data_IF_092860724254
#
_entry.id   IF_092860724254
#
_cell.length_a   1.000
_cell.length_b   1.000
_cell.length_c   1.000
_cell.angle_alpha   90.00
_cell.angle_beta   90.00
_cell.angle_gamma   90.00
#
_symmetry.space_group_name_H-M   'P 1'
#
loop_
_entity.id
_entity.type
_entity.pdbx_description
1 polymer ?
#
# COMPACT_ATOMS: atom_id res chain seq x y z
N UNK A 1 -21.85 -1.87 -6.28
CA UNK A 1 -22.84 -1.34 -5.16
C UNK A 1 -22.05 -0.14 -4.20
N UNK A 2 -22.94 0.84 -3.73
CA UNK A 2 -22.78 1.53 -2.64
C UNK A 2 -22.87 0.50 -1.48
N UNK A 3 -22.59 0.41 -0.44
CA UNK A 3 -22.44 -0.30 0.39
C UNK A 3 -22.84 0.61 1.97
N UNK A 4 -23.72 0.82 2.71
CA UNK A 4 -24.03 1.66 3.86
C UNK A 4 -22.94 0.82 5.15
N UNK A 5 -21.52 0.89 5.56
CA UNK A 5 -21.33 0.52 6.20
C UNK A 5 -21.60 1.02 7.65
N UNK A 6 -22.43 1.87 8.15
CA UNK A 6 -23.36 2.43 9.34
C UNK A 6 -24.55 1.00 9.63
N UNK A 7 -25.08 0.38 8.93
CA UNK A 7 -25.83 -0.32 8.86
C UNK A 7 -25.59 -1.88 9.47
N UNK A 8 -26.55 -2.64 9.53
CA UNK A 8 -26.29 -3.92 9.44
C UNK A 8 -24.95 -4.61 10.41
N UNK A 9 -24.77 -5.96 10.18
CA UNK A 9 -23.64 -6.91 11.06
C UNK A 9 -22.33 -6.53 10.80
N UNK A 10 -21.37 -5.69 11.32
CA UNK A 10 -20.36 -5.03 11.56
C UNK A 10 -19.25 -6.15 11.16
N UNK A 11 -18.89 -7.09 11.73
CA UNK A 11 -17.97 -8.72 11.29
C UNK A 11 -18.29 -9.12 9.97
N UNK A 12 -19.67 -9.43 9.43
CA UNK A 12 -19.89 -9.85 7.91
C UNK A 12 -19.52 -8.87 6.90
N UNK A 13 -19.62 -7.51 7.02
CA UNK A 13 -19.25 -6.21 6.44
C UNK A 13 -17.66 -6.27 5.95
N UNK A 14 -16.41 -5.81 7.59
CA UNK A 14 -15.37 -6.40 7.48
C UNK A 14 -14.93 -6.84 6.97
N UNK A 15 -15.73 -8.62 6.87
CA UNK A 15 -14.54 -10.15 5.88
C UNK A 15 -15.07 -9.46 4.22
N UNK A 16 -16.49 -8.59 4.55
CA UNK A 16 -16.83 -8.98 2.58
C UNK A 16 -16.41 -7.87 2.17
N UNK A 17 -15.34 -6.80 2.77
CA UNK A 17 -14.91 -5.43 2.20
C UNK A 17 -13.57 -6.01 1.90
N UNK A 18 -13.25 -6.60 3.29
CA UNK A 18 -11.26 -7.25 3.12
C UNK A 18 -11.07 -7.75 2.00
N UNK A 19 -12.25 -9.51 1.80
CA UNK A 19 -11.53 -10.28 0.79
C UNK A 19 -11.34 -9.74 -0.39
N UNK A 20 -11.77 -8.60 -1.06
CA UNK A 20 -11.90 -8.33 -2.39
C UNK A 20 -10.10 -7.28 -2.28
N UNK A 21 -10.03 -6.59 -1.44
CA UNK A 21 -9.02 -5.82 -1.01
C UNK A 21 -7.60 -6.59 -0.73
N UNK A 22 -7.47 -7.99 -0.13
CA UNK A 22 -7.12 -8.71 -0.29
C UNK A 22 -6.54 -9.46 -1.61
N UNK A 23 -7.82 -10.27 -2.02
CA UNK A 23 -7.36 -10.76 -3.80
C UNK A 23 -6.99 -9.63 -4.99
N UNK A 24 -7.16 -8.27 -4.46
CA UNK A 24 -6.90 -7.42 -5.32
C UNK A 24 -5.35 -6.84 -5.48
N UNK A 25 -5.03 -6.96 -4.29
CA UNK A 25 -2.91 -6.71 -3.59
C UNK A 25 -2.86 -8.19 -4.18
N UNK A 26 -2.98 -9.49 -3.87
CA UNK A 26 -2.03 -10.61 -4.40
C UNK A 26 -2.48 -10.98 -5.55
N UNK A 27 -3.69 -10.31 -6.55
CA UNK A 27 -3.48 -9.92 -7.81
C UNK A 27 -1.97 -8.95 -8.53
N UNK A 28 -1.93 -7.91 -8.08
CA UNK A 28 -1.24 -7.04 -8.40
C UNK A 28 0.39 -7.88 -8.05
N UNK A 29 0.55 -8.20 -6.97
CA UNK A 29 1.89 -8.77 -6.32
C UNK A 29 2.18 -10.18 -8.28
N UNK A 30 1.33 -10.29 -7.71
CA UNK A 30 1.31 -11.96 -8.74
C UNK A 30 1.64 -11.10 -10.30
N UNK A 31 1.46 -10.12 -11.11
CA UNK A 31 0.70 -9.60 -12.51
C UNK A 31 2.53 -8.91 -12.72
N UNK A 32 2.61 -8.05 -11.31
CA UNK A 32 4.04 -7.41 -11.35
C UNK A 32 5.38 -8.70 -11.59
N UNK A 33 5.24 -9.58 -10.73
CA UNK A 33 5.76 -10.95 -11.11
C UNK A 33 6.27 -11.40 -12.54
N UNK A 34 4.72 -11.79 -13.10
CA UNK A 34 4.98 -12.10 -14.37
C UNK A 34 5.31 -11.17 -15.66
N UNK A 35 5.24 -9.75 -15.13
CA UNK A 35 5.90 -8.63 -16.08
C UNK A 35 7.72 -8.91 -16.14
N UNK A 36 7.89 -9.22 -14.73
CA UNK A 36 9.30 -9.35 -14.64
C UNK A 36 9.65 -10.80 -15.44
N UNK A 37 8.97 -11.94 -15.45
CA UNK A 37 9.45 -12.73 -16.17
C UNK A 37 9.18 -12.86 -17.27
N UNK A 38 8.27 -11.95 -18.02
CA UNK A 38 8.20 -12.07 -19.25
C UNK A 38 9.51 -10.71 -19.81
N UNK A 39 9.32 -9.72 -19.13
CA UNK A 39 10.83 -8.95 -19.59
C UNK A 39 12.53 -9.77 -19.32
N UNK A 40 12.83 -10.24 -18.34
CA UNK A 40 13.71 -11.55 -17.97
C UNK A 40 14.08 -12.70 -19.55
N UNK A 41 12.87 -13.08 -19.76
CA UNK A 41 13.17 -14.38 -20.61
C UNK A 41 12.95 -13.72 -21.80
N UNK A 42 12.26 -13.04 -22.66
CA UNK A 42 12.17 -12.56 -23.81
C UNK A 42 12.59 -11.45 -24.16
N UNK A 43 13.18 -10.57 -23.29
CA UNK A 43 14.04 -8.99 -23.71
C UNK A 43 15.22 -9.64 -22.97
N UNK A 44 15.60 -9.62 -22.67
CA UNK A 44 17.18 -9.96 -21.50
C UNK A 44 17.42 -9.37 -20.69
N UNK A 45 18.70 -9.61 -19.88
CA UNK A 45 19.43 -9.52 -18.51
C UNK A 45 19.17 -8.25 -18.58
N UNK A 46 20.04 -7.24 -19.43
CA UNK A 46 19.77 -5.82 -19.68
C UNK A 46 18.45 -4.94 -19.10
N UNK A 47 17.53 -5.76 -20.05
CA UNK A 47 16.02 -5.08 -20.01
C UNK A 47 15.49 -5.30 -18.11
N UNK A 48 15.65 -6.64 -18.15
CA UNK A 48 15.34 -7.15 -16.07
C UNK A 48 16.20 -5.86 -15.77
N UNK A 49 17.44 -5.81 -15.95
CA UNK A 49 17.89 -4.58 -14.66
C UNK A 49 17.53 -3.20 -14.78
N UNK A 50 17.22 -2.88 -16.05
CA UNK A 50 16.50 -1.57 -16.42
C UNK A 50 15.39 -1.20 -15.79
N UNK A 51 14.56 -2.74 -16.29
CA UNK A 51 13.27 -2.00 -15.00
C UNK A 51 13.24 -2.40 -13.45
N UNK A 52 14.32 -3.07 -13.05
CA UNK A 52 14.50 -3.17 -11.59
C UNK A 52 15.24 -2.40 -11.22
N UNK A 53 15.70 -1.11 -11.67
CA UNK A 53 16.42 0.32 -11.25
C UNK A 53 15.16 1.18 -11.53
N UNK A 54 14.52 1.40 -12.22
CA UNK A 54 13.28 2.46 -12.44
C UNK A 54 12.06 1.41 -11.48
N UNK A 55 11.80 0.29 -11.11
CA UNK A 55 11.01 0.15 -10.10
C UNK A 55 11.09 0.38 -8.91
N UNK A 56 12.09 0.99 -7.94
CA UNK A 56 12.06 1.66 -6.70
C UNK A 56 11.80 3.04 -6.63
N UNK A 57 12.44 3.80 -8.22
CA UNK A 57 11.69 5.41 -8.37
C UNK A 57 10.31 5.27 -8.48
N UNK A 58 9.89 4.57 -9.62
CA UNK A 58 8.24 4.46 -9.59
C UNK A 58 7.56 4.59 -8.72
N UNK A 59 8.00 3.21 -7.61
CA UNK A 59 7.21 3.15 -6.82
C UNK A 59 7.02 4.12 -5.61
N UNK A 60 7.95 5.12 -5.21
CA UNK A 60 8.20 6.19 -4.42
C UNK A 60 7.25 6.95 -4.67
N UNK A 61 6.90 7.54 -6.37
CA UNK A 61 6.09 8.45 -6.47
C UNK A 61 4.09 7.87 -6.67
N UNK A 62 4.13 6.27 -7.01
CA UNK A 62 2.90 5.64 -7.15
C UNK A 62 2.89 5.62 -5.30
N UNK A 63 3.35 5.59 -4.60
CA UNK A 63 3.32 5.32 -2.75
C UNK A 63 3.31 6.96 -2.61
N UNK A 64 3.35 8.32 -2.78
CA UNK A 64 2.92 9.58 -2.85
C UNK A 64 1.66 9.85 -3.18
N UNK A 65 1.20 9.42 -4.70
CA UNK A 65 0.20 9.76 -5.52
C UNK A 65 -1.08 8.97 -4.66
N UNK A 66 -0.70 7.54 -4.27
CA UNK A 66 -1.07 6.54 -3.19
C UNK A 66 -2.09 7.18 -1.76
N UNK A 67 -1.22 7.76 -1.41
CA UNK A 67 -0.92 8.92 0.13
C UNK A 67 -2.20 9.89 -0.08
N UNK A 68 -1.70 10.24 -1.06
CA UNK A 68 -3.23 11.38 -1.39
C UNK A 68 -4.12 11.14 -1.59
N UNK A 69 -4.56 10.00 -2.43
CA UNK A 69 -5.71 9.54 -2.71
C UNK A 69 -6.46 8.52 -1.43
N UNK A 70 -5.77 8.43 -0.96
CA UNK A 70 -5.94 8.08 0.73
C UNK A 70 -6.54 8.61 1.65
N UNK A 71 -5.34 10.08 2.16
CA UNK A 71 -6.09 10.58 2.68
C UNK A 71 -7.91 11.15 2.30
N UNK A 72 -7.83 11.31 1.16
CA UNK A 72 -9.11 11.95 0.51
C UNK A 72 -9.92 11.16 0.66
N UNK A 73 -10.33 9.69 0.79
CA UNK A 73 -11.17 9.06 1.02
C UNK A 73 -11.30 8.85 2.42
N UNK A 74 -10.86 9.33 3.02
CA UNK A 74 -11.14 9.29 4.45
C UNK A 74 -12.12 10.41 4.67
N UNK A 75 -11.61 11.75 4.22
CA UNK A 75 -12.68 12.31 4.10
C UNK A 75 -14.17 12.33 3.67
N UNK A 76 -13.86 11.40 2.37
CA UNK A 76 -15.14 11.39 1.12
C UNK A 76 -15.92 10.01 2.34
N UNK A 77 -15.55 9.15 2.92
CA UNK A 77 -16.07 8.44 3.61
C UNK A 77 -16.93 9.19 5.08
N UNK A 78 -16.28 10.23 5.21
CA UNK A 78 -16.75 10.79 6.39
C UNK A 78 -17.80 11.81 6.23
N UNK A 79 -17.81 12.15 4.82
CA UNK A 79 -18.71 12.76 4.05
C UNK A 79 -20.00 12.24 3.73
N UNK A 80 -20.06 10.92 3.28
CA UNK A 80 -20.61 10.19 3.00
C UNK A 80 -21.85 9.59 4.32
N UNK A 81 -21.02 8.59 5.42
CA UNK A 81 -21.43 8.48 6.81
C UNK A 81 -22.34 9.58 7.09
N UNK A 82 -22.00 10.95 6.86
CA UNK A 82 -22.96 12.19 7.18
C UNK A 82 -24.28 12.26 6.17
N UNK A 83 -24.30 11.75 4.90
CA UNK A 83 -24.80 11.70 4.15
C UNK A 83 -24.98 13.46 3.76
N UNK A 84 -23.56 13.67 3.57
CA UNK A 84 -23.51 15.22 3.04
C UNK A 84 -22.57 15.10 1.60
N UNK A 85 -23.79 14.58 1.04
CA UNK A 85 -23.32 15.04 -0.36
C UNK A 85 -23.15 16.06 -1.18
N UNK A 86 -23.23 16.86 -1.30
CA UNK A 86 -23.01 18.67 -1.71
C UNK A 86 -21.27 18.39 -1.42
N UNK A 87 -21.01 18.22 -0.30
CA UNK A 87 -19.20 18.49 0.36
C UNK A 87 -18.68 17.61 -0.23
N UNK A 88 -19.48 15.88 0.00
CA UNK A 88 -18.75 14.39 -1.08
C UNK A 88 -18.20 15.22 -2.65
N UNK A 89 -19.33 15.80 -3.47
CA UNK A 89 -18.94 16.00 -4.47
C UNK A 89 -18.13 17.52 -4.95
N UNK A 90 -17.97 18.22 -3.69
CA UNK A 90 -16.78 18.99 -3.65
C UNK A 90 -16.03 18.45 -3.71
N UNK A 91 -15.68 17.90 -2.39
CA UNK A 91 -14.29 17.08 -1.92
C UNK A 91 -13.72 16.09 -3.00
N UNK A 92 -14.84 15.61 -3.95
CA UNK A 92 -14.35 14.32 -5.17
C UNK A 92 -13.80 15.44 -6.85
N UNK A 93 -14.59 16.22 -5.96
CA UNK A 93 -14.38 16.85 -7.76
C UNK A 93 -13.01 18.41 -7.27
N UNK A 94 -12.66 18.83 -6.19
CA UNK A 94 -11.50 19.08 -6.10
C UNK A 94 -10.25 18.30 -5.54
N UNK A 95 -10.47 17.01 -5.58
CA UNK A 95 -9.48 15.95 -5.33
C UNK A 95 -9.01 16.00 -6.66
N UNK A 96 -10.14 15.53 -7.52
CA UNK A 96 -9.60 15.10 -8.83
C UNK A 96 -8.81 16.13 -9.46
N UNK A 97 -9.52 17.51 -9.46
CA UNK A 97 -8.78 18.77 -10.30
C UNK A 97 -7.57 18.84 -9.93
N UNK A 98 -7.37 19.03 -8.27
CA UNK A 98 -6.11 19.28 -8.12
C UNK A 98 -5.00 17.80 -7.93
N UNK A 99 -5.52 17.04 -8.17
CA UNK A 99 -4.38 15.64 -8.43
C UNK A 99 -4.31 15.61 -9.63
N UNK A 100 -4.99 15.81 -10.73
CA UNK A 100 -4.88 16.25 -12.19
C UNK A 100 -3.77 17.07 -12.27
N UNK A 101 -3.61 18.05 -11.77
CA UNK A 101 -3.02 19.51 -12.02
C UNK A 101 -1.71 18.93 -11.32
N UNK A 102 -1.24 18.07 -10.40
CA UNK A 102 -0.31 18.05 -9.37
C UNK A 102 0.20 16.51 -10.37
N UNK A 103 -0.68 15.41 -10.45
CA UNK A 103 -0.10 14.66 -11.19
C UNK A 103 0.52 15.07 -12.92
N UNK A 104 0.40 15.70 -13.54
CA UNK A 104 0.87 16.41 -14.67
C UNK A 104 1.99 17.05 -14.15
N UNK A 105 2.11 17.61 -13.20
CA UNK A 105 3.05 18.84 -13.38
C UNK A 105 4.22 17.52 -12.61
N UNK A 106 3.90 16.63 -12.05
CA UNK A 106 4.88 15.62 -10.99
C UNK A 106 5.32 14.99 -12.65
N UNK A 107 4.70 14.26 -13.40
CA UNK A 107 4.99 13.79 -14.52
C UNK A 107 5.88 14.86 -15.70
N UNK A 108 5.47 15.29 -16.10
CA UNK A 108 6.60 16.40 -16.98
C UNK A 108 8.43 16.91 -15.71
N UNK A 109 7.83 16.77 -14.46
CA UNK A 109 9.63 17.16 -14.05
C UNK A 109 10.30 15.85 -14.33
N UNK A 110 9.08 14.62 -13.55
CA UNK A 110 9.79 13.50 -13.89
C UNK A 110 10.37 13.03 -14.95
N UNK A 111 9.48 13.34 -16.11
CA UNK A 111 10.56 13.19 -17.54
C UNK A 111 11.91 13.53 -17.80
N UNK A 112 11.83 15.03 -17.50
CA UNK A 112 12.94 15.63 -17.36
C UNK A 112 13.82 15.61 -16.45
N UNK A 113 13.77 15.12 -15.45
CA UNK A 113 14.79 14.93 -14.65
C UNK A 113 14.81 13.46 -14.86
N UNK A 114 14.62 12.32 -15.84
CA UNK A 114 14.66 10.96 -15.54
C UNK A 114 16.03 11.04 -15.72
N UNK A 115 16.83 11.61 -16.71
CA UNK A 115 18.62 11.53 -16.58
C UNK A 115 19.24 11.78 -15.74
N UNK A 116 18.83 12.78 -15.10
CA UNK A 116 19.94 13.34 -13.90
C UNK A 116 19.34 12.11 -12.46
N UNK A 117 17.92 11.79 -12.32
CA UNK A 117 18.19 11.28 -11.38
C UNK A 117 18.88 9.35 -11.67
N UNK A 118 18.80 9.30 -12.72
CA UNK A 118 19.46 7.58 -13.03
C UNK A 118 20.96 8.33 -13.03
N UNK A 119 22.14 9.51 -13.62
CA UNK A 119 22.93 10.02 -13.47
C UNK A 119 23.78 9.89 -11.64
N UNK A 120 22.55 10.25 -10.90
CA UNK A 120 22.50 10.41 -9.48
C UNK A 120 22.54 8.62 -8.59
N UNK A 121 21.84 8.12 -9.55
CA UNK A 121 22.04 6.40 -9.20
C UNK A 121 23.60 5.66 -9.80
N UNK A 122 23.97 6.38 -10.70
CA UNK A 122 25.45 5.79 -11.10
C UNK A 122 25.20 4.47 -12.03
N UNK A 123 24.05 4.89 -12.73
CA UNK A 123 23.33 3.40 -13.85
C UNK A 123 24.76 3.71 -14.95
N UNK A 124 24.87 2.15 -15.51
CA UNK A 124 25.57 2.05 -16.12
C UNK A 124 25.49 2.47 -17.82
N UNK A 125 26.15 2.89 -18.10
CA UNK A 125 26.20 3.67 -19.80
C UNK A 125 25.38 2.79 -20.68
N UNK A 126 25.61 1.31 -20.37
CA UNK A 126 25.00 0.74 -21.74
C UNK A 126 23.73 0.45 -21.56
N UNK A 127 23.29 0.66 -20.39
CA UNK A 127 21.66 0.29 -20.11
C UNK A 127 20.95 1.59 -19.72
N UNK A 128 21.71 2.57 -19.65
CA UNK A 128 21.17 4.14 -19.26
C UNK A 128 19.94 4.56 -20.46
N UNK A 129 20.47 4.57 -21.94
CA UNK A 129 19.38 4.57 -22.88
C UNK A 129 18.00 4.00 -22.72
N UNK A 130 17.84 3.03 -22.21
CA UNK A 130 16.58 1.86 -22.13
C UNK A 130 16.00 2.08 -20.95
N UNK A 131 17.09 2.00 -19.73
CA UNK A 131 16.51 3.05 -18.36
C UNK A 131 15.79 4.02 -18.50
N UNK A 132 16.50 5.43 -19.44
CA UNK A 132 15.17 6.30 -19.68
C UNK A 132 14.16 6.00 -20.10
N UNK A 133 14.13 5.78 -21.27
CA UNK A 133 13.15 5.45 -22.03
C UNK A 133 11.67 4.82 -21.28
N UNK A 134 12.45 3.85 -20.72
CA UNK A 134 10.95 3.21 -19.84
C UNK A 134 10.90 4.14 -19.11
N UNK A 135 11.94 4.63 -18.07
CA UNK A 135 10.82 5.49 -16.84
C UNK A 135 9.91 6.64 -17.76
N UNK A 136 10.37 7.14 -18.54
CA UNK A 136 9.63 8.45 -19.00
C UNK A 136 8.38 7.83 -19.46
N UNK A 137 8.19 7.02 -20.34
CA UNK A 137 7.02 6.05 -20.46
C UNK A 137 5.66 5.95 -19.30
N UNK A 138 6.55 4.94 -18.39
CA UNK A 138 6.16 5.32 -16.85
C UNK A 138 5.33 6.86 -15.87
N UNK A 139 6.25 7.39 -16.53
CA UNK A 139 5.86 8.89 -15.85
C UNK A 139 5.18 9.53 -16.55
N UNK A 140 4.81 9.46 -17.57
CA UNK A 140 4.01 10.04 -18.85
C UNK A 140 2.57 8.92 -18.45
N UNK A 141 2.52 8.07 -17.97
CA UNK A 141 1.21 7.29 -17.48
C UNK A 141 0.88 8.00 -15.77
N UNK A 142 2.13 8.37 -15.03
CA UNK A 142 1.13 9.01 -13.78
C UNK A 142 -0.11 9.44 -13.88
N UNK A 143 -0.62 10.26 -14.78
CA UNK A 143 -1.94 10.61 -14.50
C UNK A 143 -2.80 9.63 -14.55
N UNK A 144 -2.89 8.42 -15.47
CA UNK A 144 -3.81 7.25 -15.39
C UNK A 144 -3.41 6.18 -13.98
N UNK A 145 -2.55 6.27 -13.32
CA UNK A 145 -2.16 5.93 -12.10
C UNK A 145 -3.29 6.62 -11.18
N UNK A 146 -2.79 8.08 -11.27
CA UNK A 146 -3.50 9.14 -10.15
C UNK A 146 -5.22 8.68 -10.01
N UNK A 147 -5.57 8.83 -11.74
CA UNK A 147 -7.25 8.64 -12.19
C UNK A 147 -7.71 7.34 -11.08
N UNK A 148 -7.09 6.22 -11.57
CA UNK A 148 -7.38 4.77 -10.91
C UNK A 148 -7.34 5.07 -9.39
N UNK A 149 -6.34 5.41 -8.86
CA UNK A 149 -5.90 5.31 -7.44
C UNK A 149 -6.97 6.07 -7.12
N UNK A 150 -7.25 7.14 -7.49
CA UNK A 150 -8.41 8.22 -6.95
C UNK A 150 -10.19 7.43 -6.79
N UNK A 151 -10.31 6.96 -8.04
CA UNK A 151 -11.98 6.41 -8.02
C UNK A 151 -11.89 5.16 -7.52
N UNK A 152 -11.34 4.36 -7.70
CA UNK A 152 -10.65 3.28 -6.82
C UNK A 152 -11.05 3.43 -4.98
N UNK A 153 -10.18 4.51 -4.38
CA UNK A 153 -10.07 5.31 -3.13
C UNK A 153 -11.64 5.91 -2.73
N UNK A 154 -12.21 6.15 -4.02
CA UNK A 154 -13.66 7.04 -3.35
C UNK A 154 -14.56 5.87 -3.39
N UNK A 155 -14.57 4.79 -4.64
CA UNK A 155 -15.57 3.90 -4.65
C UNK A 155 -15.45 3.13 -3.25
N UNK A 156 -14.26 2.66 -2.27
CA UNK A 156 -13.89 2.28 -1.36
C UNK A 156 -14.30 3.25 -0.15
N UNK A 157 -14.22 4.62 -0.49
CA UNK A 157 -14.84 5.65 0.87
C UNK A 157 -16.66 4.88 0.61
N UNK A 158 -16.89 4.40 -0.30
CA UNK A 158 -18.21 4.43 -0.27
C UNK A 158 -18.89 3.38 -0.30
N UNK A 159 -18.20 2.19 0.76
CA UNK A 159 -18.07 0.78 0.97
C UNK A 159 -17.87 -0.44 -0.07
N UNK A 160 -17.72 0.62 -1.65
CA UNK A 160 -17.18 -0.48 -2.74
C UNK A 160 -15.95 -1.09 -3.17
N UNK A 161 -15.50 -2.16 -2.16
CA UNK A 161 -14.22 -2.98 -2.42
C UNK A 161 -13.90 -3.87 -3.98
N UNK A 162 -15.29 -4.25 -4.53
CA UNK A 162 -15.30 -5.45 -5.04
C UNK A 162 -15.20 -4.58 -6.56
N UNK A 163 -16.00 -3.75 -6.74
CA UNK A 163 -15.58 -3.19 -8.40
C UNK A 163 -14.48 -2.48 -8.77
N UNK A 164 -13.52 -1.88 -7.71
CA UNK A 164 -11.98 -1.74 -7.99
C UNK A 164 -11.14 -2.98 -8.52
N UNK A 165 -11.70 -4.31 -7.67
CA UNK A 165 -10.93 -5.43 -8.05
C UNK A 165 -11.19 -5.83 -9.26
N UNK A 166 -12.40 -5.92 -9.87
CA UNK A 166 -12.67 -6.29 -11.30
C UNK A 166 -11.88 -5.62 -12.30
N UNK A 167 -11.84 -3.89 -11.98
CA UNK A 167 -11.11 -3.47 -13.01
C UNK A 167 -9.64 -3.78 -12.69
N UNK A 168 -9.01 -3.90 -11.92
CA UNK A 168 -7.80 -4.17 -11.35
C UNK A 168 -7.61 -5.78 -11.89
N UNK A 169 -8.28 -6.55 -12.03
CA UNK A 169 -8.01 -7.95 -12.95
C UNK A 169 -8.25 -8.02 -14.30
N UNK A 170 -9.10 -6.97 -14.95
CA UNK A 170 -9.39 -6.66 -16.04
C UNK A 170 -7.80 -6.54 -16.80
N UNK A 171 -7.64 -4.97 -15.92
CA UNK A 171 -6.38 -4.33 -16.10
C UNK A 171 -5.14 -5.71 -16.33
N UNK A 172 -4.90 -5.95 -15.40
CA UNK A 172 -4.01 -7.22 -15.49
C UNK A 172 -3.53 -7.95 -16.12
N UNK A 173 -4.44 -8.39 -17.06
CA UNK A 173 -5.40 -9.83 -17.82
C UNK A 173 -4.51 -8.76 -18.92
N UNK A 174 -4.81 -8.11 -19.17
CA UNK A 174 -4.82 -6.82 -20.15
C UNK A 174 -3.33 -6.55 -20.53
N UNK A 175 -2.48 -6.21 -19.55
CA UNK A 175 -1.23 -5.88 -18.85
C UNK A 175 -0.25 -6.76 -19.58
N UNK A 176 -0.88 -8.36 -18.77
CA UNK A 176 -0.11 -9.48 -19.42
C UNK A 176 0.09 -9.73 -21.08
N UNK A 177 -1.36 -9.41 -21.64
CA UNK A 177 -1.19 -10.01 -23.13
C UNK A 177 -0.80 -8.92 -23.63
N UNK A 178 -0.90 -7.30 -23.76
CA UNK A 178 -0.19 -6.30 -23.79
C UNK A 178 1.55 -6.52 -23.77
N UNK A 179 1.87 -6.98 -22.73
CA UNK A 179 3.88 -7.02 -22.56
C UNK A 179 3.94 -8.02 -23.29
N UNK A 180 3.09 -9.36 -23.46
CA UNK A 180 3.60 -10.21 -24.72
C UNK A 180 3.06 -9.95 -26.40
N UNK A 181 2.11 -9.02 -26.55
CA UNK A 181 2.07 -8.47 -28.08
C UNK A 181 3.34 -7.53 -28.07
N UNK A 182 3.44 -5.81 -27.56
CA UNK A 182 4.20 -5.53 -27.67
C UNK A 182 6.11 -6.23 -27.53
N UNK A 183 6.05 -6.68 -26.99
CA UNK A 183 7.52 -7.47 -27.05
C UNK A 183 7.77 -8.60 -27.73
N UNK A 184 6.70 -9.74 -28.31
CA UNK A 184 7.33 -10.51 -29.28
C UNK A 184 6.82 -10.19 -30.69
N UNK A 185 5.69 -9.68 -30.77
CA UNK A 185 5.20 -9.60 -32.18
C UNK A 185 5.71 -7.54 -32.88
N UNK A 186 5.46 -6.96 -31.71
CA UNK A 186 6.28 -5.32 -32.31
C UNK A 186 7.72 -5.23 -31.61
N UNK A 187 8.82 -6.27 -31.02
CA UNK A 187 9.78 -6.07 -31.04
C UNK A 187 10.17 -5.35 -29.93
N UNK A 188 9.14 -4.37 -28.90
CA UNK A 188 9.48 -3.16 -28.27
C UNK A 188 10.79 -3.31 -27.25
N UNK A 189 11.06 -4.56 -26.66
CA UNK A 189 11.40 -4.73 -25.47
C UNK A 189 10.97 -4.31 -24.57
N UNK A 190 11.77 -3.91 -23.33
CA UNK A 190 11.53 -3.27 -21.99
C UNK A 190 10.39 -1.99 -22.19
N UNK A 191 10.55 -1.22 -23.36
CA UNK A 191 9.79 -0.14 -24.00
C UNK A 191 8.04 -0.50 -24.15
N UNK A 192 8.22 -1.72 -24.58
CA UNK A 192 6.94 -2.18 -24.56
C UNK A 192 5.80 -2.98 -23.40
N UNK A 193 6.73 -3.35 -22.42
CA UNK A 193 6.14 -3.52 -21.03
C UNK A 193 5.68 -2.35 -20.61
N UNK A 194 6.50 -0.85 -20.54
CA UNK A 194 6.50 0.21 -20.02
C UNK A 194 4.74 0.52 -20.74
N UNK A 195 4.51 0.67 -22.29
CA UNK A 195 3.82 1.10 -22.60
C UNK A 195 2.31 0.69 -22.63
N UNK A 196 2.30 -0.99 -22.37
CA UNK A 196 1.72 -1.84 -21.71
C UNK A 196 0.85 -1.44 -20.64
N UNK A 197 1.79 -1.32 -19.44
CA UNK A 197 1.23 -0.92 -18.20
C UNK A 197 0.72 0.26 -18.43
N UNK A 198 0.87 1.19 -18.78
CA UNK A 198 0.44 2.62 -19.27
C UNK A 198 -1.29 2.53 -19.83
N UNK A 199 -1.25 1.64 -20.82
CA UNK A 199 -2.38 1.49 -21.43
C UNK A 199 -3.52 0.88 -20.73
N UNK A 200 -2.84 0.00 -20.12
CA UNK A 200 -3.53 -0.98 -18.78
C UNK A 200 -4.52 -0.16 -18.11
N UNK A 201 -3.49 0.37 -17.76
CA UNK A 201 -4.08 1.69 -15.98
C UNK A 201 -4.90 2.74 -16.63
N UNK A 202 -4.34 3.10 -18.27
CA UNK A 202 -5.87 3.98 -18.74
C UNK A 202 -7.05 3.10 -18.74
N UNK A 203 -7.20 2.09 -19.23
CA UNK A 203 -8.24 0.97 -19.35
C UNK A 203 -8.88 0.87 -18.14
N UNK A 204 -8.09 1.10 -16.97
CA UNK A 204 -8.82 0.63 -15.95
C UNK A 204 -9.54 2.35 -15.30
N UNK A 205 -8.85 2.78 -15.54
CA UNK A 205 -9.56 4.48 -15.54
C UNK A 205 -10.83 4.48 -16.40
N UNK A 206 -11.02 4.32 -17.42
CA UNK A 206 -11.65 4.41 -18.00
C UNK A 206 -12.96 3.35 -18.13
N UNK A 207 -12.76 1.93 -17.24
CA UNK A 207 -13.79 1.06 -16.76
C UNK A 207 -14.41 1.44 -15.58
N UNK A 208 -13.30 2.02 -15.25
CA UNK A 208 -13.72 3.63 -13.24
C UNK A 208 -15.23 4.60 -13.95
N UNK A 209 -14.72 5.10 -14.71
CA UNK A 209 -15.49 6.16 -15.20
C UNK A 209 -16.79 5.56 -16.06
N UNK A 210 -16.91 4.56 -16.82
CA UNK A 210 -17.87 4.24 -17.42
C UNK A 210 -18.77 3.78 -16.46
N UNK A 211 -18.44 2.85 -14.95
CA UNK A 211 -18.76 2.10 -14.07
C UNK A 211 -19.42 3.29 -12.95
N UNK A 212 -18.57 4.16 -12.79
CA UNK A 212 -19.50 5.15 -12.24
C UNK A 212 -20.56 5.93 -13.17
N UNK A 213 -20.69 6.43 -14.05
CA UNK A 213 -21.84 7.15 -14.76
C UNK A 213 -22.50 5.54 -15.04
N UNK A 214 -22.69 4.89 -14.86
CA UNK A 214 -23.47 3.77 -15.50
C UNK A 214 -24.28 2.80 -13.78
N UNK A 215 -23.57 3.12 -12.48
CA UNK A 215 -23.70 2.43 -11.72
C UNK A 215 -23.85 2.94 -10.31
N UNK A 216 -22.91 4.05 -10.04
CA UNK A 216 -23.04 4.68 -8.68
C UNK A 216 -23.96 6.30 -9.65
N UNK A 217 -25.26 6.73 -9.29
CA UNK A 217 -25.81 7.60 -9.27
C UNK A 217 -24.91 8.72 -8.43
N UNK A 218 -24.62 8.75 -7.15
CA UNK A 218 -23.73 9.89 -6.18
C UNK A 218 -22.94 10.41 -6.62
N UNK A 219 -22.02 9.99 -7.88
CA UNK A 219 -20.70 9.95 -8.32
C UNK A 219 -20.89 10.48 -9.90
N UNK A 220 -22.10 10.22 -10.25
CA UNK A 220 -22.18 11.05 -11.80
C UNK A 220 -21.59 12.12 -12.30
N UNK A 221 -20.56 11.60 -12.96
CA UNK A 221 -19.89 13.12 -13.51
C UNK A 221 -20.63 14.08 -14.26
N UNK A 222 -20.66 15.07 -13.82
CA UNK A 222 -21.03 16.47 -14.66
C UNK A 222 -20.32 17.82 -14.07
N UNK A 223 -21.73 18.78 -14.03
CA UNK A 223 -21.21 19.97 -13.38
C UNK A 223 -20.72 20.33 -12.11
N UNK A 224 -21.10 19.51 -11.04
CA UNK A 224 -20.41 18.84 -10.06
C UNK A 224 -18.84 18.84 -10.12
N UNK A 225 -18.55 18.19 -10.97
CA UNK A 225 -17.17 17.96 -10.90
C UNK A 225 -16.12 19.15 -11.03
N UNK A 226 -16.62 20.31 -11.63
CA UNK A 226 -15.89 21.08 -11.63
C UNK A 226 -15.82 22.17 -10.75
N UNK A 227 -16.38 22.05 -8.98
CA UNK A 227 -16.23 22.73 -8.33
C UNK A 227 -14.69 22.29 -7.52
N UNK A 228 -14.12 23.61 -7.46
CA UNK A 228 -12.80 23.91 -6.88
C UNK A 228 -12.99 24.79 -5.64
N UNK A 229 -12.49 23.83 -3.96
CA UNK A 229 -12.76 24.28 -2.61
C UNK A 229 -11.45 24.49 -2.05
N UNK A 230 -10.85 25.36 -1.47
CA UNK A 230 -9.85 25.71 -0.86
C UNK A 230 -9.53 25.35 0.44
N UNK A 231 -10.90 25.43 1.09
CA UNK A 231 -10.58 24.92 2.54
C UNK A 231 -10.25 23.60 2.30
N UNK A 232 -11.92 22.62 1.33
CA UNK A 232 -11.42 20.85 1.44
C UNK A 232 -10.12 20.67 0.72
N UNK A 233 -9.45 21.43 -0.25
CA UNK A 233 -8.03 21.04 -0.62
C UNK A 233 -7.20 20.96 0.55
N UNK A 234 -7.16 22.17 1.50
CA UNK A 234 -6.29 22.52 2.51
C UNK A 234 -6.41 21.24 3.19
N UNK A 235 -7.80 20.62 4.00
CA UNK A 235 -7.75 19.33 4.50
C UNK A 235 -7.40 17.80 3.77
N UNK A 236 -7.68 18.10 2.36
CA UNK A 236 -6.83 16.92 1.51
C UNK A 236 -5.34 16.73 1.58
N UNK A 237 -4.90 17.66 1.24
CA UNK A 237 -3.43 17.97 1.65
C UNK A 237 -2.89 17.13 2.71
N UNK A 238 -3.78 18.11 4.04
CA UNK A 238 -3.00 17.52 5.48
C UNK A 238 -3.19 16.04 5.48
N UNK A 239 -4.31 15.58 5.48
CA UNK A 239 -4.50 14.14 5.40
C UNK A 239 -3.35 13.38 4.46
N UNK A 240 -3.53 13.55 3.34
CA UNK A 240 -2.62 12.96 1.83
C UNK A 240 -1.11 13.10 2.55
N UNK A 241 -0.48 14.36 2.70
CA UNK A 241 0.58 14.41 3.22
C UNK A 241 0.85 13.01 4.28
N UNK A 242 0.54 13.55 5.74
CA UNK A 242 0.78 12.46 6.30
C UNK A 242 0.84 11.41 6.32
N UNK A 243 -0.41 10.69 5.46
CA UNK A 243 -0.41 9.11 4.61
C UNK A 243 0.98 8.82 3.66
N UNK A 244 0.98 9.82 2.87
CA UNK A 244 2.16 10.14 1.83
C UNK A 244 3.87 9.56 2.88
N UNK A 245 3.69 10.42 3.89
CA UNK A 245 4.96 10.66 4.63
C UNK A 245 4.96 9.44 5.85
N UNK A 246 4.21 8.83 6.07
CA UNK A 246 3.48 7.40 6.53
C UNK A 246 4.75 6.64 5.86
N UNK A 247 4.05 6.28 4.70
CA UNK A 247 4.50 5.36 3.69
C UNK A 247 5.95 5.28 3.64
N UNK A 248 6.67 6.71 2.98
CA UNK A 248 7.52 6.90 2.76
C UNK A 248 8.76 6.86 3.81
N UNK A 249 8.30 6.86 5.11
CA UNK A 249 8.69 6.96 6.59
C UNK A 249 9.27 5.04 6.32
N UNK A 250 8.34 4.35 6.07
CA UNK A 250 8.13 2.82 6.00
C UNK A 250 9.13 2.07 4.89
N UNK A 251 9.65 2.89 3.55
CA UNK A 251 10.23 2.65 2.66
C UNK A 251 11.85 2.73 3.25
N UNK A 252 11.99 4.05 3.67
CA UNK A 252 13.46 4.32 4.35
C UNK A 252 13.38 3.85 5.39
N UNK A 253 12.98 2.93 6.29
CA UNK A 253 13.02 2.25 7.72
C UNK A 253 13.50 0.89 6.81
N UNK A 254 12.85 0.46 5.66
CA UNK A 254 13.49 -0.97 4.79
C UNK A 254 14.72 -0.88 4.27
N UNK A 255 14.83 0.45 3.94
CA UNK A 255 16.17 0.74 3.04
C UNK A 255 17.01 0.63 4.31
N UNK A 256 17.19 1.44 5.63
CA UNK A 256 17.92 1.28 6.32
C UNK A 256 18.26 -0.16 7.02
N UNK A 257 17.18 -0.99 7.23
CA UNK A 257 17.41 -2.53 7.63
C UNK A 257 17.99 -3.46 6.48
N UNK A 258 18.03 -3.24 4.92
CA UNK A 258 18.68 -3.92 4.29
C UNK A 258 20.09 -3.42 3.86
N UNK A 259 20.70 -2.41 4.19
CA UNK A 259 22.02 -1.75 4.73
C UNK A 259 22.69 -2.34 5.44
N UNK A 260 22.31 -2.79 6.61
CA UNK A 260 22.19 -3.42 7.66
C UNK A 260 22.26 -4.96 7.58
N UNK A 261 21.86 -5.20 6.56
CA UNK A 261 21.53 -6.55 6.48
C UNK A 261 22.51 -7.17 5.36
N UNK A 262 23.42 -6.03 4.29
CA UNK A 262 24.05 -6.05 3.28
C UNK A 262 25.59 -6.54 3.96
N UNK A 263 25.93 -6.01 5.54
CA UNK A 263 26.97 -6.04 5.98
C UNK A 263 27.00 -7.70 6.81
N UNK A 264 26.04 -8.31 6.57
CA UNK A 264 26.27 -9.51 7.36
C UNK A 264 26.75 -10.96 6.23
N UNK A 265 26.59 -10.82 5.38
CA UNK A 265 27.06 -11.75 4.43
C UNK A 265 26.21 -12.10 3.10
N UNK A 266 26.44 -12.62 2.05
CA UNK A 266 25.82 -12.55 1.20
C UNK A 266 24.46 -14.09 1.49
N UNK A 267 25.05 -15.19 2.13
CA UNK A 267 23.98 -15.81 2.41
C UNK A 267 22.61 -15.59 3.21
N UNK A 268 22.77 -14.46 4.63
CA UNK A 268 22.22 -13.82 5.02
C UNK A 268 21.15 -12.72 4.28
N UNK A 269 21.71 -12.07 3.64
CA UNK A 269 20.70 -11.34 2.87
C UNK A 269 20.19 -11.56 1.60
N UNK A 270 20.53 -13.11 0.52
CA UNK A 270 19.99 -14.00 0.52
C UNK A 270 18.63 -14.62 0.96
N UNK A 271 18.76 -14.81 2.30
CA UNK A 271 18.33 -15.53 3.32
C UNK A 271 16.61 -14.33 3.56
N UNK A 272 17.22 -13.41 3.91
CA UNK A 272 16.53 -12.12 4.17
C UNK A 272 15.52 -11.94 3.45
N UNK A 273 16.41 -11.68 1.55
CA UNK A 273 15.44 -11.32 0.57
C UNK A 273 13.89 -12.31 0.46
N UNK A 274 14.59 -13.45 0.34
CA UNK A 274 13.61 -14.35 0.64
C UNK A 274 12.37 -14.53 1.56
N UNK A 275 12.79 -14.44 2.93
CA UNK A 275 12.21 -13.91 3.34
C UNK A 275 10.90 -12.86 3.35
N UNK A 276 11.42 -11.79 3.05
CA UNK A 276 10.70 -10.40 2.67
C UNK A 276 9.71 -10.51 2.04
N UNK A 277 9.98 -11.71 1.14
CA UNK A 277 9.04 -12.32 -0.05
C UNK A 277 7.50 -12.98 0.56
N UNK A 278 8.39 -13.90 1.84
CA UNK A 278 7.08 -14.36 2.55
C UNK A 278 6.30 -13.15 3.16
N UNK A 279 6.72 -12.66 4.01
CA UNK A 279 6.38 -11.42 4.96
C UNK A 279 5.21 -10.59 4.17
N UNK A 280 5.84 -10.12 2.77
CA UNK A 280 4.38 -9.50 1.74
C UNK A 280 3.62 -10.07 2.04
N UNK A 281 3.21 -11.44 1.79
CA UNK A 281 2.63 -12.37 1.53
C UNK A 281 1.44 -12.39 3.03
N UNK A 282 2.62 -12.26 3.92
CA UNK A 282 2.00 -12.61 5.38
C UNK A 282 1.33 -11.53 6.11
N UNK A 283 1.83 -10.13 5.46
CA UNK A 283 1.15 -8.99 5.68
C UNK A 283 -0.04 -8.26 4.93
N UNK A 284 -0.24 -8.79 3.87
CA UNK A 284 -1.21 -8.32 3.08
C UNK A 284 -2.54 -8.31 3.87
N UNK A 285 -2.64 -9.33 3.98
CA UNK A 285 -4.42 -9.29 4.45
C UNK A 285 -4.46 -8.61 5.81
N UNK A 286 -3.29 -8.45 6.71
CA UNK A 286 -3.32 -7.69 7.80
C UNK A 286 -3.80 -5.90 7.70
N UNK A 287 -2.99 -5.49 6.82
CA UNK A 287 -2.92 -4.29 6.01
C UNK A 287 -4.20 -4.22 5.33
N UNK A 288 -4.90 -4.79 4.52
CA UNK A 288 -6.54 -5.00 4.20
C UNK A 288 -7.54 -5.07 5.34
N UNK A 289 -7.88 -5.59 6.11
CA UNK A 289 -8.08 -5.77 7.42
C UNK A 289 -7.77 -3.89 7.97
N UNK A 290 -7.22 -3.67 8.43
CA UNK A 290 -6.58 -2.33 8.56
C UNK A 290 -7.74 -1.26 8.03
N UNK A 291 -7.44 -1.50 6.26
CA UNK A 291 -7.78 -0.27 5.77
C UNK A 291 -9.76 -0.64 5.46
N UNK A 292 -10.39 -2.05 5.97
CA UNK A 292 -11.44 -1.97 5.41
C UNK A 292 -11.48 -1.57 7.17
N UNK A 293 -11.35 -1.39 8.15
CA UNK A 293 -11.57 -0.89 9.21
C UNK A 293 -11.54 0.61 9.40
N UNK A 294 -10.38 1.21 8.54
CA UNK A 294 -10.58 3.13 7.95
C UNK A 294 -11.36 3.49 7.37
N UNK A 295 -12.02 2.58 6.28
CA UNK A 295 -13.87 2.66 5.48
C UNK A 295 -14.41 2.79 6.79
N UNK A 296 -14.87 1.80 8.19
CA UNK A 296 -16.28 1.33 8.17
C UNK A 296 -16.20 2.44 9.25
N UNK A 297 -14.86 2.85 10.24
CA UNK A 297 -14.31 4.10 11.21
C UNK A 297 -15.29 5.17 10.36
N UNK A 298 -14.76 5.60 9.12
CA UNK A 298 -14.76 6.85 8.75
C UNK A 298 -16.00 7.52 8.21
N UNK A 299 -17.38 6.50 7.97
CA UNK A 299 -17.97 6.05 7.89
C UNK A 299 -19.01 6.58 8.94
N UNK A 300 -18.90 5.63 10.09
CA UNK A 300 -19.64 5.66 11.00
C UNK A 300 -19.66 6.84 11.68
N UNK A 301 -18.36 8.18 11.69
CA UNK A 301 -17.47 8.59 12.40
C UNK A 301 -18.94 9.76 11.68
N UNK A 302 -18.16 10.07 10.08
CA UNK A 302 -19.30 11.17 9.63
C UNK A 302 -21.00 10.72 10.37
N UNK A 303 -21.53 9.41 10.44
CA UNK A 303 -23.13 8.90 10.96
C UNK A 303 -22.93 9.26 12.40
N UNK A 304 -22.25 10.18 13.00
CA UNK A 304 -21.90 10.23 14.91
C UNK A 304 -22.09 8.87 15.43
N UNK A 305 -22.23 7.75 14.91
CA UNK A 305 -22.53 6.20 15.54
C UNK A 305 -20.88 5.95 16.58
N UNK A 306 -20.73 6.05 17.45
CA UNK A 306 -19.87 6.12 18.33
C UNK A 306 -19.60 4.61 18.42
N UNK A 307 -20.88 3.83 19.21
CA UNK A 307 -21.10 2.62 19.45
C UNK A 307 -20.45 1.80 18.78
N UNK A 308 -21.16 2.20 17.02
CA UNK A 308 -20.94 1.04 16.23
C UNK A 308 -19.20 1.19 15.77
N UNK A 309 -18.66 2.44 15.88
CA UNK A 309 -17.35 2.26 15.71
C UNK A 309 -16.37 1.52 17.20
N UNK A 310 -16.74 1.47 18.19
CA UNK A 310 -16.04 0.23 19.47
C UNK A 310 -16.38 -0.77 18.87
N UNK A 311 -17.63 -0.93 18.49
CA UNK A 311 -17.82 -2.35 17.66
C UNK A 311 -17.15 -2.66 16.62
N UNK A 312 -17.03 -2.25 15.48
CA UNK A 312 -15.87 -1.90 15.04
C UNK A 312 -14.82 -2.56 14.47
N UNK A 313 -14.09 -1.13 15.66
CA UNK A 313 -12.65 -1.64 15.97
C UNK A 313 -12.43 -3.02 17.07
N UNK A 314 -13.62 -3.12 17.93
CA UNK A 314 -13.18 -4.79 18.31
C UNK A 314 -13.05 -5.89 17.19
N UNK A 315 -14.47 -6.03 16.67
CA UNK A 315 -14.10 -6.93 15.64
C UNK A 315 -13.10 -6.76 14.46
N UNK A 316 -12.60 -5.82 14.18
CA UNK A 316 -11.45 -5.66 13.37
C UNK A 316 -10.42 -5.97 14.53
N UNK A 317 -9.80 -5.73 15.31
CA UNK A 317 -8.48 -6.34 16.29
C UNK A 317 -8.92 -8.03 16.23
N UNK A 318 -9.96 -8.33 16.70
CA UNK A 318 -10.34 -9.90 16.79
C UNK A 318 -10.16 -10.65 15.18
N UNK A 319 -10.56 -9.91 14.07
CA UNK A 319 -9.86 -10.47 12.67
C UNK A 319 -8.26 -10.36 12.65
N UNK A 320 -7.51 -9.43 12.82
CA UNK A 320 -6.33 -9.09 13.11
C UNK A 320 -5.75 -10.50 14.20
N UNK A 321 -6.10 -10.31 15.31
CA UNK A 321 -5.37 -11.24 15.59
C UNK A 321 -5.89 -13.12 15.22
N UNK A 322 -6.72 -13.33 14.84
CA UNK A 322 -7.43 -14.58 14.29
C UNK A 322 -6.33 -15.00 12.94
N UNK A 323 -6.29 -14.01 12.15
CA UNK A 323 -5.61 -13.66 11.07
C UNK A 323 -3.89 -13.77 11.77
N UNK A 324 -3.59 -13.03 12.34
CA UNK A 324 -2.55 -13.33 13.16
C UNK A 324 -1.79 -14.55 13.77
N UNK A 325 -2.36 -15.21 14.11
CA UNK A 325 -2.50 -16.64 14.89
C UNK A 325 -2.37 -17.33 13.87
N UNK A 326 -2.93 -17.58 12.71
CA UNK A 326 -2.94 -18.49 11.28
C UNK A 326 -1.97 -18.56 11.08
N UNK A 327 -1.47 -16.84 10.52
CA UNK A 327 -0.38 -16.81 9.56
C UNK A 327 0.75 -17.26 10.22
N UNK A 328 1.12 -17.38 11.78
CA UNK A 328 1.99 -17.69 12.83
C UNK A 328 1.87 -19.37 12.80
N UNK A 329 0.91 -20.39 12.76
CA UNK A 329 0.99 -21.46 12.64
C UNK A 329 1.42 -21.52 11.09
N UNK A 330 1.32 -21.10 10.35
CA UNK A 330 1.50 -21.23 8.71
C UNK A 330 3.30 -21.27 8.71
N UNK A 331 3.52 -19.87 8.88
CA UNK A 331 5.32 -19.01 9.07
C UNK A 331 5.89 -20.22 9.97
N UNK A 332 5.51 -20.95 11.38
CA UNK A 332 6.32 -21.74 11.79
C UNK A 332 6.16 -22.89 11.50
N UNK A 333 5.00 -23.52 11.35
CA UNK A 333 5.14 -25.23 10.74
C UNK A 333 5.38 -25.18 9.58
N UNK A 334 5.42 -24.43 8.73
CA UNK A 334 5.84 -24.89 7.37
C UNK A 334 7.23 -23.66 7.02
N UNK A 335 7.96 -23.22 7.38
CA UNK A 335 9.44 -22.73 7.62
C UNK A 335 10.12 -22.76 6.63
N UNK A 336 10.68 -24.28 6.39
CA UNK A 336 11.23 -25.02 5.60
C UNK A 336 10.83 -25.26 4.15
N UNK A 337 9.73 -25.53 4.44
CA UNK A 337 8.88 -26.05 2.90
C UNK A 337 8.61 -24.14 2.21
N UNK A 338 8.08 -23.05 2.86
CA UNK A 338 8.26 -22.40 1.96
C UNK A 338 9.63 -21.48 1.45
N UNK A 339 10.47 -21.37 2.42
CA UNK A 339 11.90 -21.33 1.89
C UNK A 339 12.45 -22.06 0.71
N UNK A 340 11.91 -23.36 0.60
CA UNK A 340 12.58 -24.41 -0.57
C UNK A 340 11.80 -23.88 -1.91
N UNK A 341 10.60 -23.02 -1.77
CA UNK A 341 9.57 -22.53 -2.98
C UNK A 341 10.54 -21.77 -3.39
N UNK A 342 11.62 -20.95 -3.00
CA UNK A 342 12.26 -19.65 -3.19
C UNK A 342 14.37 -20.41 -3.40
N UNK A 343 14.39 -20.84 -3.02
CA UNK A 343 16.38 -21.28 -2.66
C UNK A 343 16.60 -23.16 -2.29
N UNK A 344 17.15 -23.47 -2.82
CA UNK A 344 17.73 -25.05 -2.77
C UNK A 344 19.40 -24.77 -1.90
N UNK A 345 19.73 -23.54 -1.01
CA UNK A 345 20.98 -23.57 -1.01
C UNK A 345 20.72 -23.95 0.66
N UNK A 346 21.03 -24.91 1.53
CA UNK A 346 20.90 -25.03 2.84
C UNK A 346 21.15 -24.37 4.09
N UNK A 347 22.14 -23.55 3.35
CA UNK A 347 22.64 -22.23 4.31
C UNK A 347 21.82 -21.03 4.24
N UNK A 348 21.27 -21.00 2.99
CA UNK A 348 20.54 -19.82 3.24
C UNK A 348 18.96 -20.35 3.89
N UNK A 349 18.36 -21.43 3.42
CA UNK A 349 17.43 -22.48 4.14
C UNK A 349 17.83 -22.05 5.65
N UNK A 350 18.27 -22.30 6.15
CA UNK A 350 18.45 -22.46 7.71
C UNK A 350 18.66 -20.97 8.18
N UNK A 351 19.07 -19.82 7.48
CA UNK A 351 19.19 -19.17 8.32
C UNK A 351 17.72 -18.02 8.04
N UNK A 352 17.22 -18.82 6.79
CA UNK A 352 15.39 -18.08 6.27
C UNK A 352 14.83 -18.93 8.00
N UNK A 353 14.78 -20.11 7.89
CA UNK A 353 14.18 -21.30 8.73
C UNK A 353 14.08 -20.49 10.28
N UNK A 354 15.46 -20.02 10.73
CA UNK A 354 15.75 -20.09 12.12
C UNK A 354 14.79 -18.02 12.07
N UNK A 355 15.31 -17.09 11.51
CA UNK A 355 14.34 -15.77 10.93
C UNK A 355 12.90 -16.47 10.96
N UNK A 356 12.40 -16.97 10.33
CA UNK A 356 11.05 -17.44 10.51
C UNK A 356 10.23 -18.21 11.82
N UNK A 357 10.79 -18.46 12.06
CA UNK A 357 10.67 -18.88 13.43
C UNK A 357 10.81 -18.21 14.44
N UNK A 358 11.31 -17.27 14.94
CA UNK A 358 11.15 -15.99 15.59
C UNK A 358 10.42 -15.30 15.09
N UNK A 359 10.55 -14.61 13.63
CA UNK A 359 9.66 -13.64 13.57
C UNK A 359 7.72 -14.03 13.79
N UNK A 360 7.20 -15.16 12.96
CA UNK A 360 6.04 -15.54 13.23
C UNK A 360 5.33 -15.49 14.61
N UNK A 361 6.18 -15.81 15.75
CA UNK A 361 5.62 -15.77 16.62
C UNK A 361 5.27 -14.23 17.59
N UNK A 362 5.58 -13.28 16.95
CA UNK A 362 5.77 -11.45 16.71
C UNK A 362 4.84 -11.18 15.77
N UNK A 363 3.94 -12.13 15.09
CA UNK A 363 2.75 -11.30 13.73
C UNK A 363 1.62 -11.18 14.43
N UNK A 364 1.26 -11.30 15.51
CA UNK A 364 0.57 -10.83 16.79
C UNK A 364 0.31 -9.00 16.91
N UNK A 365 1.95 -8.78 16.79
CA UNK A 365 2.37 -7.16 17.42
C UNK A 365 1.83 -6.70 15.95
N UNK A 366 2.42 -6.81 14.93
CA UNK A 366 1.76 -6.60 13.31
C UNK A 366 0.08 -6.44 13.59
N UNK A 367 -0.25 -7.10 13.51
CA UNK A 367 -1.72 -7.31 13.53
C UNK A 367 -2.76 -6.35 14.29
N UNK A 368 -1.92 -6.30 15.70
CA UNK A 368 -2.10 -5.23 16.56
C UNK A 368 -2.60 -3.96 16.05
N UNK A 369 -1.23 -3.50 15.76
CA UNK A 369 -0.18 -2.06 15.29
C UNK A 369 -1.70 -1.63 13.99
N UNK A 370 -1.51 -2.26 13.07
CA UNK A 370 -2.23 -1.88 11.94
C UNK A 370 -3.59 -2.17 12.74
N UNK A 371 -4.39 -3.09 13.47
CA UNK A 371 -6.01 -2.43 13.52
C UNK A 371 -6.15 -1.40 14.08
N UNK A 372 -5.12 -0.64 15.11
CA UNK A 372 -5.07 0.31 15.93
C UNK A 372 -4.51 1.67 14.84
N UNK A 373 -3.62 1.33 13.96
CA UNK A 373 -3.78 2.31 12.62
C UNK A 373 -4.87 2.30 11.93
N UNK A 374 -5.56 1.20 11.63
CA UNK A 374 -6.65 1.29 10.40
C UNK A 374 -7.86 1.92 11.58
N UNK A 375 -7.88 2.24 12.90
CA UNK A 375 -8.62 2.57 13.51
C UNK A 375 -8.40 4.16 13.74
N UNK A 376 -7.14 4.66 13.91
CA UNK A 376 -6.96 6.33 14.00
C UNK A 376 -6.61 6.51 12.54
N UNK A 377 -6.76 5.97 11.81
CA UNK A 377 -6.83 6.37 9.88
C UNK A 377 -8.30 7.46 9.61
N UNK A 378 -9.23 5.74 10.10
CA UNK A 378 -10.42 6.24 9.75
C UNK A 378 -11.33 7.21 10.63
N UNK A 379 -11.25 8.01 11.98
CA UNK A 379 -11.14 8.84 12.83
C UNK A 379 -10.83 10.08 11.96
N UNK A 380 -9.72 10.26 11.54
CA UNK A 380 -9.09 11.26 11.27
C UNK A 380 -7.85 12.01 11.60
N UNK A 381 -7.46 11.05 12.47
CA UNK A 381 -6.07 11.15 13.46
C UNK A 381 -4.60 10.76 13.11
N UNK A 382 -4.53 11.10 11.37
CA UNK A 382 -3.16 10.79 10.77
C UNK A 382 -1.94 10.90 11.40
N UNK A 383 -1.86 11.70 12.19
CA UNK A 383 -0.81 12.54 12.83
C UNK A 383 -0.30 11.08 13.97
N UNK A 384 -1.07 10.62 14.74
CA UNK A 384 -0.53 9.27 15.52
C UNK A 384 -0.27 8.21 14.65
N UNK A 385 -0.75 8.10 13.26
CA UNK A 385 -0.32 6.83 12.45
C UNK A 385 1.32 7.07 12.25
N UNK A 386 1.67 8.45 11.27
CA UNK A 386 2.85 8.94 11.13
C UNK A 386 3.70 9.01 12.49
N UNK A 387 3.63 9.55 13.49
CA UNK A 387 4.26 9.23 14.34
C UNK A 387 4.86 8.18 14.83
N UNK A 388 4.08 7.27 14.97
CA UNK A 388 4.29 5.76 15.38
C UNK A 388 4.29 4.97 14.18
N UNK A 389 4.37 5.10 13.08
CA UNK A 389 5.24 4.71 12.02
C UNK A 389 6.98 4.79 12.44
N UNK A 390 7.04 6.19 12.66
CA UNK A 390 7.95 6.38 12.21
C UNK A 390 9.06 6.25 13.83
N UNK A 391 8.11 5.96 15.03
CA UNK A 391 8.87 5.63 15.69
C UNK A 391 9.27 4.04 15.77
N UNK A 392 8.54 3.18 14.73
CA UNK A 392 8.35 1.60 14.26
C UNK A 392 9.99 1.72 14.19
N UNK A 393 9.66 2.44 12.86
CA UNK A 393 10.76 2.24 12.11
C UNK A 393 12.42 2.30 12.37
N UNK A 394 12.32 4.06 13.19
CA UNK A 394 13.70 4.62 13.85
C UNK A 394 14.06 3.04 14.95
N UNK A 395 13.00 2.98 15.71
CA UNK A 395 13.60 1.76 16.40
C UNK A 395 13.94 0.42 15.76
N UNK A 396 13.57 0.06 15.13
CA UNK A 396 14.17 -0.88 14.22
C UNK A 396 15.21 -0.84 13.59
N UNK A 397 15.74 0.17 12.95
CA UNK A 397 17.12 0.58 12.33
C UNK A 397 18.04 0.84 13.53
N UNK A 398 18.01 1.59 14.40
CA UNK A 398 18.64 1.80 15.99
C UNK A 398 19.22 0.83 16.68
N UNK A 399 17.78 -0.21 16.87
CA UNK A 399 18.03 -1.66 17.31
C UNK A 399 18.95 -3.01 16.76
N UNK A 400 18.94 -2.62 15.47
CA UNK A 400 19.46 -3.42 14.01
C UNK A 400 20.82 -3.13 14.33
N UNK A 401 21.48 -2.00 14.41
CA UNK A 401 23.07 -1.99 14.10
C UNK A 401 23.46 -2.21 14.89
N UNK A 402 23.03 -1.51 16.60
CA UNK A 402 23.85 -2.47 17.62
C UNK A 402 24.45 -4.05 17.54
N UNK A 403 22.95 -4.19 17.38
CA UNK A 403 22.88 -6.50 17.78
C UNK A 403 23.68 -6.56 16.31
N UNK A 404 23.66 -6.02 15.16
CA UNK A 404 24.70 -6.50 13.91
C UNK A 404 25.97 -6.21 14.32
N UNK A 405 26.35 -4.82 14.16
CA UNK A 405 27.91 -4.03 13.88
C UNK A 405 28.63 -4.49 15.58
N UNK A 406 27.81 -4.67 16.73
CA UNK A 406 28.57 -4.45 18.10
C UNK A 406 28.57 -5.80 18.46
N UNK A 407 27.10 -5.91 18.86
CA UNK A 407 27.02 -7.39 19.11
C UNK A 407 27.48 -8.64 18.46
N UNK A 408 27.48 -8.58 16.68
CA UNK A 408 27.84 -9.28 15.77
C UNK A 408 27.16 -10.72 16.07
N UNK A 409 25.23 -10.45 16.02
CA UNK A 409 23.91 -11.41 15.93
C UNK A 409 24.36 -11.77 14.72
N UNK A 410 23.77 -12.69 14.59
CA UNK A 410 23.17 -13.57 13.29
C UNK A 410 22.24 -12.95 12.99
N UNK A 411 21.74 -13.61 11.79
CA UNK A 411 20.45 -13.31 11.29
C UNK A 411 18.80 -12.92 12.54
N UNK A 412 19.17 -13.73 13.28
CA UNK A 412 18.55 -13.30 14.99
C UNK A 412 18.41 -11.83 14.99
N UNK A 413 19.24 -11.15 14.82
CA UNK A 413 19.16 -9.83 15.30
C UNK A 413 18.18 -9.10 14.46
N UNK A 414 17.26 -9.39 13.52
CA UNK A 414 16.43 -8.22 12.83
C UNK A 414 15.52 -8.88 13.35
N UNK A 415 14.50 -10.15 13.53
CA UNK A 415 13.43 -10.31 14.31
C UNK A 415 13.59 -9.40 15.62
N UNK A 416 14.27 -9.67 16.21
CA UNK A 416 14.85 -8.67 17.73
C UNK A 416 14.44 -7.36 17.57
N UNK A 417 15.08 -6.91 16.29
CA UNK A 417 15.19 -5.18 15.90
C UNK A 417 13.60 -5.02 15.63
N UNK A 418 12.56 -5.94 14.96
CA UNK A 418 11.53 -5.47 14.61
C UNK A 418 10.65 -5.53 15.78
N UNK A 419 10.88 -6.70 16.93
CA UNK A 419 9.83 -6.79 17.92
C UNK A 419 10.32 -5.28 18.67
N UNK A 420 11.23 -4.89 18.95
CA UNK A 420 11.68 -3.38 19.58
C UNK A 420 10.81 -2.25 18.64
N UNK A 421 10.90 -2.42 17.62
CA UNK A 421 9.72 -0.95 16.38
C UNK A 421 8.50 -1.38 17.28
N UNK A 422 7.86 -2.47 17.11
CA UNK A 422 6.37 -2.79 17.28
C UNK A 422 6.27 -2.85 18.98
N UNK A 423 7.02 -2.99 19.93
CA UNK A 423 6.96 -2.49 21.03
C UNK A 423 6.47 -0.85 21.44
N UNK A 424 7.91 -0.05 20.97
CA UNK A 424 7.66 1.29 20.98
C UNK A 424 6.68 1.57 20.13
N UNK A 425 6.01 1.06 19.10
CA UNK A 425 4.58 1.41 18.29
C UNK A 425 3.49 1.33 19.32
N UNK A 426 3.46 0.22 20.08
CA UNK A 426 2.19 0.09 20.77
C UNK A 426 2.26 0.83 21.86
N UNK A 427 3.16 1.22 22.19
CA UNK A 427 4.16 2.01 23.74
C UNK A 427 3.20 3.87 23.21
N UNK A 428 3.11 4.14 22.07
CA UNK A 428 2.86 5.13 21.51
C UNK A 428 1.42 5.04 21.01
N UNK A 429 0.68 4.32 20.69
CA UNK A 429 -0.18 4.05 20.28
C UNK A 429 -1.23 3.79 21.34
N UNK A 430 -1.48 3.04 22.54
CA UNK A 430 -2.02 2.70 23.20
C UNK A 430 -2.84 3.51 24.09
N UNK A 431 -2.03 4.28 25.02
CA UNK A 431 -2.49 5.24 25.63
C UNK A 431 -2.97 6.79 24.96
N UNK A 432 -3.14 6.40 23.60
CA UNK A 432 -3.74 7.64 22.82
C UNK A 432 -4.80 6.95 22.34
N UNK A 433 -4.90 5.73 22.24
CA UNK A 433 -6.18 4.78 21.78
C UNK A 433 -7.57 4.69 23.76
N UNK A 434 -6.55 4.72 24.78
CA UNK A 434 -7.19 4.91 25.78
C UNK A 434 -7.79 6.04 26.24
N UNK A 435 -7.25 6.69 26.02
CA UNK A 435 -7.56 8.54 25.64
C UNK A 435 -9.04 8.80 25.03
N UNK A 436 -8.49 8.34 23.66
CA UNK A 436 -9.55 8.52 23.24
C UNK A 436 -11.47 7.78 23.22
N UNK A 437 -11.16 6.41 23.76
CA UNK A 437 -11.79 5.69 23.86
C UNK A 437 -13.20 6.29 25.45
N UNK A 438 -12.05 6.77 26.08
CA UNK A 438 -12.63 7.65 27.90
C UNK A 438 -13.15 8.42 27.48
N UNK A 439 -12.78 9.70 26.31
CA UNK A 439 -13.28 10.70 25.32
C UNK A 439 -14.86 10.27 25.38
N UNK A 440 -15.08 9.24 24.23
CA UNK A 440 -16.10 8.82 23.81
C UNK A 440 -17.28 8.04 24.89
N UNK A 441 -16.85 7.85 26.19
CA UNK A 441 -17.32 7.19 27.08
C UNK A 441 -18.33 8.71 28.07
N UNK A 442 -17.32 9.53 27.94
CA UNK A 442 -18.53 11.02 28.10
C UNK A 442 -19.19 11.33 27.18
N UNK A 443 -19.19 11.59 26.16
CA UNK A 443 -20.19 11.86 25.21
C UNK A 443 -21.00 10.96 25.44
N UNK A 444 -21.15 9.84 25.20
CA UNK A 444 -22.00 8.96 24.99
C UNK A 444 -23.16 8.97 26.43
N UNK A 445 -22.53 9.35 27.34
CA UNK A 445 -23.15 9.37 28.70
C UNK A 445 -24.03 10.96 28.93
N UNK A 446 -24.14 12.37 28.21
CA UNK A 446 -24.69 13.25 28.00
C UNK A 446 -25.50 12.98 26.53
#
# INVERSE_FOLDING_TARGET
MEKDLTTGKITPQLISFTIPLVLGNLFQLTYNAVDSIIVGRYVGKEALAAVGICNPISTLFILFLNGLCMGASILMGNQFGAKDYDRLHRQISTTMLSGIAFSLILSVLCIVFARPILLLMQVDASIMGMTINYLRIIFAGLLFTFMYNCFASTLRALGDSQSPLYFLITSAVINILGDLFFVLFLNMGSEGCAVSTVLSEALSCLLCIIYIQKKVPILQLGKKWLVFDKALLGKTISYGWASAMQQATVQLGKIGIQAIVNTMGVSVSAAFAVVNRIDDFAYTPEQNIAHAMTALMAQNKGAGKIDRMKEGFRSGIILEIIYGILIFIICFVFARPLMLMFVKDEEVIGHGVTYLHLISVMYLLPALTNGIQGFFRGIGDLKITLISSFINMALRVLAAAPLVLIWKMGIEALPYSYLAGWIGMLVAETPLLLKTYKTWGKKAGQ
#
